data_IF_779895951203
#
_entry.id   IF_779895951203
#
_cell.length_a   1.000
_cell.length_b   1.000
_cell.length_c   1.000
_cell.angle_alpha   90.00
_cell.angle_beta   90.00
_cell.angle_gamma   90.00
#
_symmetry.space_group_name_H-M   'P 1'
#
loop_
_entity.id
_entity.type
_entity.pdbx_description
1 polymer ?
#
# COMPACT_ATOMS: atom_id res chain seq x y z
N UNK A 1 7.09 3.11 2.93
CA UNK A 1 7.40 3.53 0.99
C UNK A 1 6.29 4.72 0.63
N UNK A 2 4.86 3.99 1.11
CA UNK A 2 3.74 4.93 0.43
C UNK A 2 3.95 6.48 0.82
N UNK A 3 4.36 6.87 1.77
CA UNK A 3 4.85 8.27 1.88
C UNK A 3 5.49 8.71 1.08
N UNK A 4 6.46 8.65 1.13
CA UNK A 4 7.67 8.87 -0.13
C UNK A 4 6.99 8.80 -1.40
N UNK A 5 6.22 7.55 -1.94
CA UNK A 5 5.54 7.34 -2.96
C UNK A 5 4.54 8.56 -3.43
N UNK A 6 3.65 8.81 -2.27
CA UNK A 6 2.99 9.82 -1.78
C UNK A 6 3.49 11.56 -2.61
N UNK A 7 4.25 11.71 -1.73
CA UNK A 7 5.21 12.96 -1.83
C UNK A 7 6.15 12.97 -3.97
N UNK A 8 6.36 11.98 -4.14
CA UNK A 8 6.97 12.07 -5.67
C UNK A 8 5.92 12.39 -6.43
N UNK A 9 4.62 11.67 -6.44
CA UNK A 9 3.49 12.12 -6.92
C UNK A 9 2.89 12.36 -7.06
N UNK A 10 3.04 13.72 -5.96
CA UNK A 10 1.54 14.74 -5.57
C UNK A 10 2.51 15.65 -5.36
N UNK A 11 3.99 16.29 -5.36
CA UNK A 11 4.48 17.33 -5.38
C UNK A 11 5.31 17.18 -6.45
N UNK A 12 5.65 18.82 -6.79
CA UNK A 12 6.53 19.50 -7.59
C UNK A 12 7.79 19.43 -7.74
N UNK A 13 8.41 20.03 -6.05
CA UNK A 13 9.34 20.37 -5.36
C UNK A 13 9.90 20.22 -3.82
N UNK A 14 9.05 19.81 -3.09
CA UNK A 14 9.16 19.26 -1.76
C UNK A 14 9.87 17.87 -1.36
N UNK A 15 11.06 18.05 -1.10
CA UNK A 15 11.65 16.89 -0.34
C UNK A 15 11.74 15.89 -0.93
N UNK A 16 12.14 16.08 -2.62
CA UNK A 16 12.19 14.84 -3.92
C UNK A 16 13.08 14.12 -3.79
N UNK A 17 14.12 14.62 -3.42
CA UNK A 17 15.29 14.08 -3.16
C UNK A 17 15.42 12.82 -2.29
N UNK A 18 14.96 13.28 -1.15
CA UNK A 18 15.19 12.15 0.10
C UNK A 18 14.01 11.06 -0.23
N UNK A 19 12.62 11.47 -0.70
CA UNK A 19 11.83 10.92 -1.36
C UNK A 19 12.13 9.90 -2.34
N UNK A 20 13.01 10.19 -3.24
CA UNK A 20 13.71 9.27 -4.32
C UNK A 20 14.47 8.32 -3.78
N UNK A 21 15.22 8.77 -2.62
CA UNK A 21 16.41 7.73 -2.13
C UNK A 21 15.51 7.12 -1.25
N UNK A 22 14.54 7.44 -0.13
CA UNK A 22 13.80 6.45 0.64
C UNK A 22 13.20 5.28 -0.47
N UNK A 23 12.33 5.67 -1.83
CA UNK A 23 11.80 4.69 -2.53
C UNK A 23 12.53 3.88 -3.39
N UNK A 24 13.83 4.07 -3.56
CA UNK A 24 14.54 3.26 -4.45
C UNK A 24 15.55 2.18 -3.25
N UNK A 25 15.78 3.17 -2.19
CA UNK A 25 16.58 1.52 -0.91
C UNK A 25 15.11 0.78 -0.45
N UNK A 26 14.04 1.24 -0.34
CA UNK A 26 13.16 0.29 -0.09
C UNK A 26 12.72 -0.82 -0.96
N UNK A 27 12.13 -0.13 -2.19
CA UNK A 27 12.17 -0.81 -3.19
C UNK A 27 13.15 -2.18 -3.10
N UNK A 28 14.48 -1.85 -3.62
CA UNK A 28 15.61 -2.77 -3.35
C UNK A 28 15.41 -3.74 -2.38
N UNK A 29 15.51 -3.19 -0.84
CA UNK A 29 15.46 -3.97 0.36
C UNK A 29 14.42 -5.04 0.29
N UNK A 30 13.06 -4.69 -0.22
CA UNK A 30 11.77 -5.60 -0.33
C UNK A 30 11.90 -6.45 -1.91
N UNK A 31 12.41 -6.28 -2.46
CA UNK A 31 13.33 -6.95 -3.42
C UNK A 31 14.14 -8.31 -3.29
N UNK A 32 14.64 -7.95 -2.61
CA UNK A 32 15.99 -8.53 -2.25
C UNK A 32 15.73 -9.66 -1.08
N UNK A 33 14.99 -9.13 -0.07
CA UNK A 33 14.66 -10.17 0.67
C UNK A 33 13.44 -10.98 0.58
N UNK A 34 12.75 -10.47 -0.26
CA UNK A 34 12.14 -11.66 -0.71
C UNK A 34 12.77 -12.63 -1.77
N UNK A 35 13.50 -12.35 -2.92
CA UNK A 35 14.57 -13.32 -3.36
C UNK A 35 15.73 -13.81 -2.73
N UNK A 36 16.54 -13.63 -1.61
CA UNK A 36 16.85 -14.35 -0.93
C UNK A 36 16.05 -15.24 -0.27
N UNK A 37 15.02 -15.12 0.60
CA UNK A 37 14.29 -16.55 0.91
C UNK A 37 13.50 -16.76 0.58
N UNK A 38 13.38 -16.67 -0.58
CA UNK A 38 12.49 -17.32 -2.17
C UNK A 38 11.21 -17.27 -1.77
N UNK A 39 10.56 -15.94 -1.61
CA UNK A 39 9.15 -15.69 -1.34
C UNK A 39 8.37 -15.70 -2.44
N UNK A 40 7.06 -15.96 -2.88
CA UNK A 40 6.40 -15.51 -3.67
C UNK A 40 5.66 -14.07 -3.37
N UNK A 41 5.61 -13.72 -4.08
CA UNK A 41 5.18 -12.04 -4.44
C UNK A 41 3.49 -12.15 -5.30
N UNK A 42 2.58 -11.10 -4.68
CA UNK A 42 1.74 -11.13 -5.61
C UNK A 42 1.72 -9.49 -6.22
N UNK A 43 1.26 -8.91 -7.09
CA UNK A 43 1.49 -8.26 -7.80
C UNK A 43 0.70 -6.28 -7.60
N UNK A 44 -0.26 -7.21 -6.70
CA UNK A 44 -1.50 -5.80 -6.30
C UNK A 44 -1.07 -5.05 -5.89
N UNK A 45 -1.48 -3.68 -6.22
CA UNK A 45 -1.54 -2.59 -6.14
C UNK A 45 -2.56 -2.65 -4.22
N UNK A 46 -1.81 -2.85 -3.14
CA UNK A 46 -3.41 -3.03 -2.28
C UNK A 46 -3.96 -1.48 -1.41
N UNK A 47 -3.58 -0.11 -2.19
CA UNK A 47 -4.19 0.80 -2.01
C UNK A 47 -5.15 1.19 -2.95
N UNK A 48 -6.61 1.41 -2.48
CA UNK A 48 -7.95 2.01 -2.79
C UNK A 48 -7.86 3.44 -3.26
N UNK A 49 -8.40 3.32 -4.36
CA UNK A 49 -8.29 5.07 -4.47
C UNK A 49 -8.69 6.37 -3.27
N UNK A 50 -9.98 5.49 -2.72
CA UNK A 50 -10.43 6.84 -1.94
C UNK A 50 -9.03 7.08 -0.30
N UNK A 51 -8.20 5.87 -0.22
CA UNK A 51 -7.61 5.62 0.90
C UNK A 51 -5.92 6.47 0.50
N UNK A 52 -6.16 6.86 -0.91
CA UNK A 52 -5.08 7.98 -1.50
C UNK A 52 -5.63 8.64 -1.44
N UNK A 53 -6.98 9.59 -1.78
CA UNK A 53 -7.32 10.60 -1.67
C UNK A 53 -7.61 11.74 -0.02
N UNK A 54 -7.88 10.60 0.78
CA UNK A 54 -7.84 10.90 2.10
C UNK A 54 -6.27 11.37 2.28
N UNK A 55 -5.48 10.94 1.59
CA UNK A 55 -3.74 10.71 2.35
C UNK A 55 -3.85 12.33 1.20
N UNK A 56 -3.62 12.58 -0.12
CA UNK A 56 -3.43 13.20 -0.52
C UNK A 56 -4.44 14.49 -0.15
N UNK A 57 -5.49 14.19 0.11
CA UNK A 57 -5.82 15.92 0.97
C UNK A 57 -5.36 16.25 1.83
N UNK A 58 -5.36 14.96 3.11
CA UNK A 58 -4.28 15.92 4.40
C UNK A 58 -2.90 16.08 4.02
N UNK A 59 -1.99 15.89 2.83
CA UNK A 59 -1.04 16.45 2.36
C UNK A 59 -0.96 17.50 1.64
N UNK A 60 -2.19 18.06 0.99
CA UNK A 60 -2.66 19.36 0.61
C UNK A 60 -2.98 20.81 1.41
N UNK A 61 -3.27 20.00 2.52
CA UNK A 61 -3.41 20.91 3.93
C UNK A 61 -2.15 21.11 4.86
N UNK A 62 -1.08 21.18 3.91
CA UNK A 62 0.17 21.56 4.23
C UNK A 62 0.58 22.65 3.84
N UNK A 63 0.02 22.93 2.63
CA UNK A 63 0.11 24.21 1.71
C UNK A 63 1.36 24.14 0.78
N UNK A 64 1.34 22.57 0.65
CA UNK A 64 2.56 21.97 -0.34
C UNK A 64 2.14 22.13 -2.00
N UNK A 65 2.88 22.72 -3.04
CA UNK A 65 2.16 22.65 -4.32
C UNK A 65 1.94 21.54 -5.02
N UNK A 66 0.76 20.92 -5.46
CA UNK A 66 0.47 19.82 -5.22
C UNK A 66 -0.03 19.19 -6.84
N UNK A 67 0.16 18.73 -7.94
CA UNK A 67 -0.03 18.09 -8.96
C UNK A 67 -1.55 17.58 -9.10
N UNK A 68 -2.09 17.42 -10.14
CA UNK A 68 -3.37 17.39 -10.36
C UNK A 68 -3.54 15.60 -9.46
N UNK A 69 -4.67 15.46 -8.64
CA UNK A 69 -4.73 14.56 -8.12
C UNK A 69 -5.39 13.04 -8.98
N UNK A 70 -6.06 13.60 -10.58
CA UNK A 70 -5.88 11.89 -10.66
C UNK A 70 -4.62 11.71 -11.49
N UNK A 71 -3.61 12.52 -12.31
CA UNK A 71 -2.49 12.03 -12.69
C UNK A 71 -1.63 11.59 -11.09
N UNK A 72 -1.75 12.17 -10.06
CA UNK A 72 -0.66 11.61 -9.13
C UNK A 72 -1.49 10.53 -8.85
N UNK A 73 -2.68 9.79 -8.68
CA UNK A 73 -3.31 8.92 -8.29
C UNK A 73 -2.38 7.78 -9.43
N UNK A 74 -2.43 8.14 -11.02
CA UNK A 74 -1.89 7.27 -11.54
C UNK A 74 -0.35 6.60 -11.24
N UNK A 75 0.22 8.03 -11.18
CA UNK A 75 1.76 7.84 -10.95
C UNK A 75 1.95 7.16 -9.73
N UNK A 76 1.45 7.34 -8.87
CA UNK A 76 1.13 6.77 -7.49
C UNK A 76 0.80 5.48 -7.23
N UNK A 77 -0.01 4.69 -8.34
CA UNK A 77 -0.44 3.18 -8.66
C UNK A 77 0.34 2.51 -9.49
N UNK A 78 1.19 2.82 -10.71
CA UNK A 78 2.38 2.68 -10.89
C UNK A 78 3.48 2.38 -10.40
N UNK A 79 3.97 3.45 -9.49
CA UNK A 79 5.27 3.14 -8.58
C UNK A 79 5.20 2.37 -7.75
N UNK A 80 3.75 2.16 -6.95
CA UNK A 80 3.42 1.48 -5.39
C UNK A 80 3.62 -0.37 -5.98
N UNK A 81 3.20 -0.69 -7.09
CA UNK A 81 3.10 -2.10 -7.86
C UNK A 81 4.99 -2.62 -7.53
N UNK A 82 5.26 -1.85 -7.96
CA UNK A 82 6.99 -1.87 -7.92
C UNK A 82 6.92 -2.33 -6.57
N UNK A 83 6.71 -1.99 -5.22
CA UNK A 83 7.26 -2.61 -4.28
C UNK A 83 6.43 -3.58 -3.19
N UNK A 84 5.06 -3.35 -3.61
CA UNK A 84 3.78 -3.33 -2.33
C UNK A 84 3.84 -4.89 -2.07
N UNK A 85 3.58 -5.56 -3.47
CA UNK A 85 4.21 -6.95 -3.57
C UNK A 85 4.87 -7.83 -2.25
N UNK A 86 6.26 -7.63 -2.83
CA UNK A 86 7.29 -7.86 -1.88
C UNK A 86 7.49 -7.34 -0.10
N UNK A 87 6.75 -5.76 -0.29
CA UNK A 87 6.60 -5.45 0.99
C UNK A 87 5.44 -6.09 1.95
N UNK A 88 4.09 -6.30 1.30
CA UNK A 88 3.15 -7.17 1.62
C UNK A 88 3.85 -8.43 2.59
N UNK A 89 4.53 -9.37 1.52
CA UNK A 89 5.22 -10.62 1.66
C UNK A 89 6.11 -10.70 2.80
N UNK A 90 6.83 -9.63 3.02
CA UNK A 90 8.13 -9.13 4.46
C UNK A 90 7.10 -8.86 5.35
N UNK A 91 6.48 -8.55 5.25
CA UNK A 91 5.27 -7.80 6.58
C UNK A 91 4.59 -9.33 7.18
N UNK A 92 4.23 -10.33 6.17
CA UNK A 92 3.73 -11.53 6.55
C UNK A 92 4.83 -12.12 7.16
N UNK A 93 6.17 -12.71 6.17
CA UNK A 93 7.09 -13.78 6.94
C UNK A 93 7.43 -12.91 8.48
N UNK A 94 7.44 -12.14 8.68
CA UNK A 94 7.72 -11.45 10.16
C UNK A 94 6.08 -11.28 11.01
N UNK A 95 5.15 -11.99 10.52
CA UNK A 95 3.66 -11.90 11.34
C UNK A 95 3.40 -10.23 11.74
N UNK A 96 4.07 -9.30 11.30
CA UNK A 96 3.63 -7.94 11.21
C UNK A 96 1.98 -7.31 11.18
N UNK A 97 1.41 -7.52 12.34
CA UNK A 97 -0.19 -7.19 12.47
C UNK A 97 -0.12 -6.32 11.62
N UNK A 98 -1.51 -6.58 10.67
CA UNK A 98 -1.78 -5.21 9.65
C UNK A 98 -2.20 -3.33 10.19
N UNK A 99 -1.01 -2.95 10.06
CA UNK A 99 -0.97 -1.66 10.64
C UNK A 99 -1.42 -0.79 10.00
N UNK A 100 -2.63 -0.10 10.41
CA UNK A 100 -3.58 1.24 9.78
C UNK A 100 -2.71 2.25 9.41
N UNK A 101 -2.23 2.59 8.09
CA UNK A 101 -1.77 3.95 7.59
C UNK A 101 -2.47 4.29 6.55
N UNK A 102 -2.97 4.02 5.81
CA UNK A 102 -3.52 4.35 4.40
C UNK A 102 -4.95 3.37 5.12
N UNK A 103 -5.86 3.74 5.10
CA UNK A 103 -6.92 2.51 5.21
C UNK A 103 -6.99 1.27 5.88
N UNK A 104 -8.19 0.79 5.76
CA UNK A 104 -8.28 -0.70 6.13
C UNK A 104 -7.60 -1.97 5.76
N UNK A 105 -6.43 -2.50 6.71
CA UNK A 105 -5.31 -3.22 6.41
C UNK A 105 -6.39 -5.06 6.78
N UNK A 106 -7.35 -5.04 7.42
CA UNK A 106 -7.43 -6.32 7.68
C UNK A 106 -7.61 -7.39 7.27
N UNK A 107 -7.21 -8.69 7.57
CA UNK A 107 -7.01 -9.62 7.06
C UNK A 107 -8.26 -10.45 6.87
N UNK A 108 -9.21 -9.30 6.44
CA UNK A 108 -10.64 -10.51 6.74
C UNK A 108 -10.98 -10.58 4.93
N UNK A 109 -9.82 -11.83 4.34
CA UNK A 109 -10.44 -12.53 3.41
C UNK A 109 -11.83 -13.19 3.14
N UNK A 110 -12.34 -12.56 2.45
CA UNK A 110 -13.57 -13.53 2.16
C UNK A 110 -14.43 -14.67 2.70
N UNK A 111 -13.32 -15.78 3.27
CA UNK A 111 -13.40 -16.58 3.48
C UNK A 111 -14.09 -16.38 5.15
N UNK A 112 -14.13 -15.89 6.09
CA UNK A 112 -14.15 -15.63 7.60
C UNK A 112 -16.18 -15.10 6.91
N UNK A 113 -16.49 -14.59 6.11
CA UNK A 113 -18.19 -14.24 5.61
C UNK A 113 -18.67 -15.54 5.03
N UNK A 114 -17.92 -17.00 4.26
CA UNK A 114 -18.59 -17.94 3.69
C UNK A 114 -18.75 -18.67 4.71
N UNK A 115 -17.88 -19.18 5.69
CA UNK A 115 -18.14 -19.71 7.43
C UNK A 115 -18.73 -18.83 7.98
N UNK A 116 -19.41 -18.53 8.30
CA UNK A 116 -20.20 -17.89 8.80
C UNK A 116 -21.60 -18.21 8.59
N UNK A 117 -22.01 -17.99 7.04
CA UNK A 117 -23.36 -18.04 6.42
C UNK A 117 -23.32 -19.31 6.38
N UNK A 118 -22.55 -20.45 6.44
CA UNK A 118 -22.33 -21.83 6.14
C UNK A 118 -23.25 -22.27 7.37
N UNK A 119 -22.57 -21.98 8.57
CA UNK A 119 -22.83 -22.45 10.27
C UNK A 119 -24.49 -21.66 10.42
N UNK A 120 -25.02 -20.72 9.93
CA UNK A 120 -26.30 -20.07 10.10
C UNK A 120 -27.21 -21.06 9.26
N UNK A 121 -27.24 -21.65 8.19
CA UNK A 121 -27.93 -22.51 7.48
C UNK A 121 -27.95 -23.74 8.26
N UNK A 122 -26.79 -24.48 8.99
CA UNK A 122 -27.19 -25.26 9.84
C UNK A 122 -27.50 -25.30 10.84
N UNK A 123 -27.54 -24.36 11.69
CA UNK A 123 -28.48 -24.40 12.70
C UNK A 123 -30.09 -23.79 12.70
N UNK A 124 -30.38 -23.73 11.69
CA UNK A 124 -32.07 -23.59 11.04
C UNK A 124 -32.23 -24.52 11.15
N UNK A 125 -32.11 -26.09 11.01
CA UNK A 125 -32.65 -27.19 10.92
C UNK A 125 -32.98 -28.07 12.18
#
# INVERSE_FOLDING_TARGET
MDAATLLLTSTEKTARGQAQIFYWLGRHLTHDFVRYFQLRTDEAVGIERLEFDQAYARLSEMGLEMRDPDRSWKDFSELRVAYAGALSTMAAFWQIPPLQWVGDRSLFSVQHVRDQLTEREETRV
#
